data_IF_944583172544
#
_entry.id   IF_944583172544
#
_cell.length_a   1.000
_cell.length_b   1.000
_cell.length_c   1.000
_cell.angle_alpha   90.00
_cell.angle_beta   90.00
_cell.angle_gamma   90.00
#
_symmetry.space_group_name_H-M   'P 1'
#
loop_
_entity.id
_entity.type
_entity.pdbx_description
1 polymer ?
#
# COMPACT_ATOMS: atom_id res chain seq x y z
N UNK A 1 -16.83 -13.78 68.90
CA UNK A 1 -16.46 -15.32 68.23
C UNK A 1 -16.97 -15.49 66.49
N UNK A 2 -16.28 -16.19 65.88
CA UNK A 2 -16.21 -16.54 64.20
C UNK A 2 -16.71 -17.84 63.73
N UNK A 3 -17.66 -17.59 62.87
CA UNK A 3 -18.38 -18.96 61.99
C UNK A 3 -19.00 -18.27 61.10
N UNK A 4 -18.07 -18.21 59.92
CA UNK A 4 -17.50 -18.92 58.75
C UNK A 4 -18.61 -19.84 58.26
N UNK A 5 -19.25 -18.79 56.99
CA UNK A 5 -20.04 -20.12 56.16
C UNK A 5 -19.76 -19.61 54.40
N UNK A 6 -19.22 -20.50 54.15
CA UNK A 6 -19.03 -20.32 52.84
C UNK A 6 -19.64 -21.03 52.01
N UNK A 7 -20.37 -19.88 51.07
CA UNK A 7 -21.12 -20.82 50.15
C UNK A 7 -20.84 -20.92 48.34
N UNK A 8 -20.25 -21.66 47.97
CA UNK A 8 -19.57 -22.21 46.52
C UNK A 8 -20.65 -22.54 45.64
N UNK A 9 -20.97 -21.07 44.79
CA UNK A 9 -22.01 -21.71 43.74
C UNK A 9 -21.93 -20.48 42.76
N UNK A 10 -21.60 -20.94 41.74
CA UNK A 10 -22.02 -20.46 40.35
C UNK A 10 -20.76 -19.04 39.84
N UNK A 11 -19.71 -19.78 39.27
CA UNK A 11 -19.02 -19.38 37.90
C UNK A 11 -20.15 -19.04 37.32
N UNK A 12 -20.61 -17.80 36.97
CA UNK A 12 -21.09 -16.93 35.88
C UNK A 12 -20.05 -16.46 34.95
N UNK A 13 -19.47 -17.60 33.94
CA UNK A 13 -18.38 -17.40 32.77
C UNK A 13 -19.67 -16.41 31.81
N UNK A 14 -19.32 -14.83 31.76
CA UNK A 14 -19.91 -14.00 31.47
C UNK A 14 -19.12 -14.11 29.96
N UNK A 15 -20.09 -14.35 29.15
CA UNK A 15 -19.60 -14.82 27.66
C UNK A 15 -19.40 -13.30 26.95
N UNK A 16 -18.25 -12.95 26.44
CA UNK A 16 -17.71 -12.06 26.18
C UNK A 16 -18.27 -12.11 24.68
N UNK A 17 -19.62 -11.40 24.10
CA UNK A 17 -20.02 -11.17 22.68
C UNK A 17 -18.73 -10.53 21.76
N UNK A 18 -18.19 -11.35 21.10
CA UNK A 18 -16.70 -10.83 20.09
C UNK A 18 -17.89 -10.63 18.83
N UNK A 19 -18.27 -9.28 18.85
CA UNK A 19 -18.52 -8.52 17.94
C UNK A 19 -17.93 -8.45 16.60
N UNK A 20 -17.86 -9.64 15.52
CA UNK A 20 -17.44 -9.30 14.70
C UNK A 20 -17.66 -8.05 13.76
N UNK A 21 -16.85 -6.81 13.86
CA UNK A 21 -16.95 -5.67 12.54
C UNK A 21 -16.75 -6.05 11.39
N UNK A 22 -17.45 -6.07 10.78
CA UNK A 22 -17.67 -5.93 9.17
C UNK A 22 -17.21 -4.71 9.03
N UNK A 23 -16.00 -4.69 8.62
CA UNK A 23 -15.29 -3.39 7.66
C UNK A 23 -15.71 -3.40 6.43
N UNK A 24 -16.59 -2.50 5.86
CA UNK A 24 -17.44 -1.46 4.86
C UNK A 24 -16.26 -0.91 4.63
N UNK A 25 -15.85 -1.84 3.04
CA UNK A 25 -15.11 -1.13 2.06
C UNK A 25 -15.62 0.07 1.78
N UNK A 26 -15.10 1.18 2.02
CA UNK A 26 -15.71 2.29 1.04
C UNK A 26 -15.26 2.32 -0.02
N UNK A 27 -15.47 1.56 -1.14
CA UNK A 27 -15.39 2.21 -2.72
C UNK A 27 -15.36 3.22 -2.88
N UNK A 28 -14.67 4.51 -2.52
CA UNK A 28 -14.74 5.74 -2.67
C UNK A 28 -15.02 5.93 -4.71
N UNK A 29 -16.29 5.79 -5.12
CA UNK A 29 -16.02 6.31 -6.51
C UNK A 29 -16.84 7.39 -6.26
N UNK A 30 -15.88 8.24 -6.31
CA UNK A 30 -16.11 9.87 -6.73
C UNK A 30 -15.50 10.30 -7.67
N UNK A 31 -16.14 10.74 -9.16
CA UNK A 31 -15.49 11.08 -9.77
C UNK A 31 -15.52 12.79 -9.76
N UNK A 32 -15.00 13.45 -8.55
CA UNK A 32 -15.10 14.73 -8.43
C UNK A 32 -13.24 14.99 -9.48
N UNK A 33 -13.53 16.16 -10.05
CA UNK A 33 -12.52 16.57 -10.70
C UNK A 33 -11.43 16.56 -9.92
N UNK A 34 -10.08 15.89 -10.86
CA UNK A 34 -9.31 15.35 -9.95
C UNK A 34 -8.58 16.24 -9.65
N UNK A 35 -8.73 16.84 -8.42
CA UNK A 35 -8.00 18.09 -7.42
C UNK A 35 -6.54 17.26 -7.65
N UNK A 36 -5.21 17.65 -8.08
CA UNK A 36 -4.38 17.14 -8.49
C UNK A 36 -3.94 16.54 -6.57
N UNK A 37 -3.82 15.50 -6.57
CA UNK A 37 -3.30 14.97 -4.77
C UNK A 37 -1.92 15.56 -4.58
N UNK A 38 -1.91 15.85 -3.49
CA UNK A 38 -0.65 16.40 -2.84
C UNK A 38 0.38 15.27 -3.06
N UNK A 39 -0.26 13.75 -3.03
CA UNK A 39 0.57 13.01 -2.92
C UNK A 39 0.80 12.74 -4.77
N UNK A 40 1.58 12.15 -4.84
CA UNK A 40 1.81 11.64 -6.91
C UNK A 40 3.27 10.49 -7.10
N UNK A 41 3.00 9.44 -6.84
CA UNK A 41 3.44 8.72 -7.89
C UNK A 41 3.79 8.60 -9.28
N UNK A 42 4.88 8.35 -9.95
CA UNK A 42 5.36 8.70 -11.57
C UNK A 42 6.33 7.34 -11.53
N UNK A 43 5.94 6.88 -12.57
CA UNK A 43 7.04 6.06 -13.35
C UNK A 43 8.22 6.88 -14.22
N UNK A 44 9.32 7.17 -13.55
CA UNK A 44 10.52 7.96 -14.71
C UNK A 44 11.63 7.19 -15.15
N UNK A 45 11.33 5.82 -15.56
CA UNK A 45 12.16 5.07 -16.28
C UNK A 45 12.83 4.03 -15.99
N UNK A 46 13.90 3.39 -16.26
CA UNK A 46 14.77 2.20 -15.69
C UNK A 46 16.37 3.01 -15.26
N UNK A 47 16.75 2.19 -14.34
CA UNK A 47 17.90 2.08 -14.02
C UNK A 47 18.95 1.06 -13.83
N UNK A 48 19.68 0.57 -14.48
CA UNK A 48 20.17 -1.14 -14.66
C UNK A 48 19.26 -1.98 -15.06
N UNK A 49 17.90 -1.65 -15.74
CA UNK A 49 17.61 -2.44 -16.04
C UNK A 49 16.06 -2.75 -15.18
N UNK A 50 16.27 -2.10 -13.88
CA UNK A 50 15.23 -1.68 -12.69
C UNK A 50 14.56 -0.77 -12.79
N UNK A 51 13.09 -0.82 -13.26
CA UNK A 51 11.86 -0.04 -13.14
C UNK A 51 12.36 1.09 -11.31
N UNK A 52 12.17 2.23 -12.28
CA UNK A 52 12.30 3.60 -10.76
C UNK A 52 11.05 4.18 -10.91
N UNK A 53 10.71 4.74 -9.75
CA UNK A 53 9.38 5.39 -9.54
C UNK A 53 9.75 6.71 -8.93
N UNK A 54 9.50 7.56 -8.75
CA UNK A 54 9.65 8.98 -7.53
C UNK A 54 8.15 9.41 -7.55
N UNK A 55 8.23 9.11 -6.44
CA UNK A 55 6.74 9.97 -4.93
C UNK A 55 7.38 11.06 -5.01
N UNK A 56 6.38 11.97 -5.19
CA UNK A 56 6.27 13.46 -4.86
C UNK A 56 5.16 13.66 -3.90
N UNK A 57 5.33 14.34 -2.57
CA UNK A 57 4.31 14.89 -1.49
C UNK A 57 4.52 16.33 -1.62
N UNK A 58 3.88 16.68 -2.53
CA UNK A 58 3.38 18.70 -2.41
C UNK A 58 2.58 19.16 -1.61
N UNK A 59 2.86 18.54 0.21
CA UNK A 59 1.68 19.13 1.40
C UNK A 59 2.35 20.71 1.44
N UNK A 60 1.40 21.71 1.65
CA UNK A 60 1.91 22.87 1.89
C UNK A 60 2.59 22.73 3.38
N UNK A 61 2.71 22.32 4.45
CA UNK A 61 2.49 22.08 5.80
C UNK A 61 3.32 20.86 6.02
N UNK A 62 3.87 20.61 7.00
CA UNK A 62 5.03 19.95 7.46
C UNK A 62 4.20 18.92 7.88
N UNK A 63 4.45 17.48 7.47
CA UNK A 63 3.42 16.03 7.95
C UNK A 63 4.51 15.00 7.86
N UNK A 64 4.10 14.02 8.32
CA UNK A 64 5.07 12.57 8.17
C UNK A 64 3.89 11.73 7.18
N UNK A 65 4.54 11.09 6.53
CA UNK A 65 4.22 10.19 5.53
C UNK A 65 4.77 8.91 5.54
N UNK A 66 3.78 7.71 5.99
CA UNK A 66 4.06 5.79 5.83
C UNK A 66 3.89 5.82 4.36
N UNK A 67 5.14 5.32 3.70
CA UNK A 67 5.21 4.54 2.54
C UNK A 67 5.31 3.32 2.75
N UNK A 68 4.58 2.15 1.95
CA UNK A 68 4.31 0.94 1.81
C UNK A 68 3.70 0.26 0.67
N UNK A 69 4.97 -0.57 0.25
CA UNK A 69 5.02 -1.49 -0.51
C UNK A 69 4.45 -2.63 0.03
N UNK A 70 3.77 -3.63 -0.83
CA UNK A 70 2.99 -4.68 -1.07
C UNK A 70 3.00 -5.64 -1.99
N UNK A 71 2.91 -6.54 -2.01
CA UNK A 71 3.02 -7.93 -3.36
C UNK A 71 1.25 -7.97 -3.20
N UNK A 72 0.61 -8.79 -4.42
CA UNK A 72 -0.39 -8.89 -4.69
C UNK A 72 -1.23 -10.08 -3.39
N UNK A 73 -0.39 -10.50 -2.85
CA UNK A 73 -0.76 -11.66 -1.37
C UNK A 73 -0.97 -10.89 -0.12
N UNK A 74 -0.95 -9.20 -0.36
CA UNK A 74 -0.32 -8.40 0.44
C UNK A 74 0.84 -8.04 1.45
N UNK A 75 1.87 -8.97 1.60
CA UNK A 75 3.36 -8.97 2.27
C UNK A 75 3.75 -7.88 1.91
N UNK A 76 4.31 -7.25 3.08
CA UNK A 76 4.95 -5.93 2.97
C UNK A 76 6.47 -6.28 2.87
N UNK A 77 6.82 -5.30 1.62
CA UNK A 77 7.70 -5.78 1.15
C UNK A 77 8.74 -4.96 1.47
N UNK A 78 8.32 -3.49 1.41
CA UNK A 78 8.73 -2.43 2.59
C UNK A 78 7.92 -1.28 3.05
N UNK A 79 8.49 -0.60 3.78
CA UNK A 79 7.82 -0.13 4.73
C UNK A 79 8.77 1.10 5.38
N UNK A 80 8.39 2.27 5.33
CA UNK A 80 9.27 3.52 5.33
C UNK A 80 8.61 4.79 5.62
N UNK A 81 8.99 5.75 6.63
CA UNK A 81 8.66 7.35 7.20
C UNK A 81 9.13 8.21 6.57
N UNK A 82 8.71 9.43 5.89
CA UNK A 82 9.25 10.26 5.79
C UNK A 82 8.47 11.42 6.34
N UNK A 83 9.00 13.10 6.92
CA UNK A 83 8.71 13.57 7.72
C UNK A 83 9.44 14.98 7.12
N UNK A 84 8.07 15.87 6.63
CA UNK A 84 8.85 17.20 6.16
C UNK A 84 7.50 17.85 5.04
N UNK A 85 7.75 18.90 4.25
CA UNK A 85 7.44 19.40 3.30
C UNK A 85 8.14 19.69 1.48
N UNK A 86 7.29 19.23 1.27
CA UNK A 86 7.76 18.83 -0.97
C UNK A 86 8.68 18.16 -0.58
N UNK A 87 8.58 16.88 0.09
CA UNK A 87 9.40 16.07 -0.39
C UNK A 87 9.62 14.88 -2.03
N UNK A 88 10.53 14.31 -2.36
CA UNK A 88 10.90 13.44 -3.69
C UNK A 88 11.63 12.91 -3.54
N UNK A 89 11.16 11.33 -3.63
CA UNK A 89 12.08 10.40 -2.70
C UNK A 89 11.52 9.21 -4.76
N UNK A 90 13.04 8.78 -4.42
CA UNK A 90 13.16 7.82 -5.59
C UNK A 90 13.01 6.08 -5.27
N UNK A 91 12.25 5.11 -5.56
CA UNK A 91 12.42 4.18 -5.37
C UNK A 91 12.31 3.22 -6.43
N UNK A 92 13.71 2.07 -6.80
CA UNK A 92 14.05 1.64 -7.41
C UNK A 92 13.44 0.04 -7.26
N UNK A 93 12.79 -0.45 -7.65
CA UNK A 93 12.46 -2.08 -7.18
C UNK A 93 13.09 -3.09 -8.09
N UNK A 94 13.61 -4.01 -7.07
CA UNK A 94 14.30 -5.36 -7.69
C UNK A 94 13.58 -6.36 -8.22
N UNK A 95 13.54 -6.29 -9.78
CA UNK A 95 12.86 -7.35 -10.38
C UNK A 95 13.15 -8.65 -10.41
N UNK A 96 14.47 -8.86 -9.85
CA UNK A 96 15.01 -10.33 -9.64
C UNK A 96 14.23 -10.75 -8.26
N UNK A 97 13.83 -10.40 -7.54
CA UNK A 97 13.55 -10.76 -6.20
C UNK A 97 12.00 -10.33 -6.49
N UNK A 98 11.20 -9.50 -7.04
CA UNK A 98 9.42 -9.33 -6.78
C UNK A 98 9.47 -10.26 -8.81
N UNK A 99 9.68 -10.06 -9.52
CA UNK A 99 9.41 -10.79 -10.64
C UNK A 99 8.15 -9.60 -11.07
N UNK A 100 7.66 -10.40 -12.38
CA UNK A 100 6.18 -9.85 -12.70
C UNK A 100 5.18 -9.32 -11.58
N UNK A 101 5.26 -9.53 -10.64
CA UNK A 101 4.07 -9.46 -9.63
C UNK A 101 3.48 -7.94 -9.16
N UNK A 102 2.10 -7.84 -9.10
CA UNK A 102 1.53 -6.17 -8.80
C UNK A 102 1.81 -6.07 -8.26
N UNK A 103 2.25 -4.95 -7.49
CA UNK A 103 2.76 -4.63 -6.33
C UNK A 103 1.40 -3.09 -6.28
N UNK A 104 1.59 -3.30 -4.78
CA UNK A 104 0.52 -1.76 -3.97
C UNK A 104 1.32 -1.28 -3.85
N UNK A 105 1.05 0.57 -3.84
CA UNK A 105 2.23 1.39 -2.84
C UNK A 105 1.18 2.29 -1.99
N UNK A 106 1.09 2.33 -0.92
CA UNK A 106 0.05 2.47 0.05
C UNK A 106 1.21 3.93 0.11
N UNK A 107 0.25 5.08 0.44
CA UNK A 107 1.34 6.88 0.66
C UNK A 107 0.18 7.20 2.07
N UNK A 108 0.56 7.00 2.97
CA UNK A 108 -0.28 7.69 4.26
C UNK A 108 0.04 8.94 5.31
N UNK A 109 -0.48 9.84 4.46
CA UNK A 109 -0.77 11.02 5.45
C UNK A 109 -0.83 11.03 6.92
N UNK A 110 -0.14 11.23 8.21
CA UNK A 110 -0.48 11.31 9.26
C UNK A 110 -1.39 12.38 10.01
N UNK A 111 -1.05 13.71 9.45
CA UNK A 111 -2.16 14.78 9.81
C UNK A 111 -3.50 14.97 9.79
N UNK A 112 -3.69 14.70 8.40
CA UNK A 112 -5.21 14.52 7.07
C UNK A 112 -5.61 13.11 7.11
N UNK A 113 -4.93 12.37 7.55
CA UNK A 113 -5.52 10.97 7.02
C UNK A 113 -5.52 10.39 5.77
N UNK A 114 -5.09 11.17 5.07
CA UNK A 114 -5.15 10.93 3.83
C UNK A 114 -4.60 9.83 3.26
N UNK A 115 -5.01 8.85 2.32
CA UNK A 115 -4.18 7.89 2.03
C UNK A 115 -4.40 7.60 0.19
N UNK A 116 -3.43 7.48 -0.36
CA UNK A 116 -3.30 6.56 -1.84
C UNK A 116 -2.68 5.80 -1.78
N UNK A 117 -3.03 4.93 -3.00
CA UNK A 117 -2.81 3.60 -3.14
C UNK A 117 -2.62 3.04 -4.84
N UNK A 118 -1.69 3.07 -4.76
CA UNK A 118 -1.32 3.23 -6.36
C UNK A 118 -0.84 1.33 -6.54
N UNK A 119 -1.75 1.18 -8.18
CA UNK A 119 -1.11 -0.38 -8.54
C UNK A 119 0.28 -0.25 -9.45
N UNK A 120 0.93 -0.92 -9.37
CA UNK A 120 2.34 -1.23 -10.10
C UNK A 120 2.14 -2.54 -10.92
N UNK A 121 1.44 -2.11 -12.19
CA UNK A 121 1.39 -3.39 -13.33
C UNK A 121 2.74 -3.45 -14.26
N UNK A 122 3.54 -4.18 -13.83
CA UNK A 122 4.44 -4.56 -14.97
C UNK A 122 4.35 -6.13 -16.20
N UNK A 123 3.25 -5.53 -17.17
CA UNK A 123 3.05 -6.07 -18.12
C UNK A 123 4.20 -5.96 -19.59
N UNK A 124 4.65 -7.07 -19.42
CA UNK A 124 5.56 -7.38 -20.42
C UNK A 124 5.57 -7.75 -21.47
N UNK A 125 4.79 -6.87 -22.95
CA UNK A 125 4.02 -7.04 -24.04
C UNK A 125 5.66 -7.47 -24.89
N UNK A 126 6.02 -9.14 -25.30
CA UNK A 126 6.64 -9.45 -26.39
C UNK A 126 6.51 -9.26 -27.22
N UNK A 127 6.65 -8.19 -28.50
CA UNK A 127 6.13 -8.88 -30.05
C UNK A 127 7.42 -9.36 -30.44
N UNK A 128 7.02 -10.53 -30.96
CA UNK A 128 8.27 -11.11 -31.85
C UNK A 128 7.51 -11.02 -33.60
N UNK A 129 8.29 -10.72 -34.02
CA UNK A 129 8.45 -10.47 -35.61
C UNK A 129 9.08 -11.65 -36.32
N UNK A 130 8.75 -12.73 -36.81
CA UNK A 130 8.97 -13.81 -37.62
C UNK A 130 8.89 -13.71 -38.94
N UNK A 131 9.82 -13.23 -39.87
CA UNK A 131 9.75 -12.56 -41.20
C UNK A 131 10.49 -13.75 -42.37
N UNK A 132 9.77 -14.27 -43.05
CA UNK A 132 9.78 -15.26 -44.21
C UNK A 132 10.14 -14.64 -45.53
N UNK A 133 11.38 -14.78 -45.95
CA UNK A 133 11.59 -14.34 -47.16
C UNK A 133 11.96 -15.29 -48.07
N UNK A 134 11.57 -15.46 -49.51
CA UNK A 134 11.70 -16.42 -50.38
C UNK A 134 13.01 -16.01 -51.00
N UNK A 135 14.19 -17.09 -50.70
CA UNK A 135 14.63 -17.09 -51.78
C UNK A 135 14.68 -17.37 -53.25
N UNK A 136 14.64 -16.50 -54.18
CA UNK A 136 15.14 -17.05 -55.53
C UNK A 136 16.47 -17.25 -56.40
#
# INVERSE_FOLDING_TARGET
MKTIMRNYGILAIALVAFTLSFSTSALANNEKEKIASAIELKFIGHYENQPVFQLNLNNKEEDEFTITFRDDFGNVLYSGKVKGTSISKKFMLNIEEIGDNVLSVEVKAKKNNQAEVYKINRNRSYVEETVVSKIK
#
